data_IF_093372060465
#
_entry.id   IF_093372060465
#
_cell.length_a   1.000
_cell.length_b   1.000
_cell.length_c   1.000
_cell.angle_alpha   90.00
_cell.angle_beta   90.00
_cell.angle_gamma   90.00
#
_symmetry.space_group_name_H-M   'P 1'
#
loop_
_entity.id
_entity.type
_entity.pdbx_description
1 polymer ?
#
# COMPACT_ATOMS: atom_id res chain seq x y z
N UNK A 1 8.92 4.02 -14.56
CA UNK A 1 8.59 2.34 -14.10
C UNK A 1 8.59 1.70 -15.38
N UNK A 2 7.79 1.83 -16.30
CA UNK A 2 8.23 0.96 -18.12
C UNK A 2 9.33 0.66 -18.23
N UNK A 3 10.33 1.60 -18.71
CA UNK A 3 11.37 0.80 -19.20
C UNK A 3 12.33 -0.16 -18.04
N UNK A 4 12.29 0.40 -16.66
CA UNK A 4 12.93 -0.55 -15.57
C UNK A 4 12.48 -1.62 -15.68
N UNK A 5 11.07 -2.39 -16.02
CA UNK A 5 10.64 -3.44 -15.63
C UNK A 5 10.96 -4.12 -17.24
N UNK A 6 11.06 -3.83 -18.75
CA UNK A 6 11.44 -4.24 -19.17
C UNK A 6 13.21 -4.74 -19.24
N UNK A 7 13.83 -3.84 -18.66
CA UNK A 7 15.34 -4.32 -18.50
C UNK A 7 15.57 -5.45 -17.61
N UNK A 8 15.17 -5.33 -16.33
CA UNK A 8 15.05 -6.10 -15.39
C UNK A 8 14.19 -7.96 -15.76
N UNK A 9 13.33 -8.16 -17.04
CA UNK A 9 12.79 -9.38 -17.17
C UNK A 9 14.28 -10.48 -17.46
N UNK A 10 15.21 -10.13 -18.00
CA UNK A 10 16.48 -10.50 -18.49
C UNK A 10 17.30 -11.40 -17.72
N UNK A 11 17.68 -10.57 -15.91
CA UNK A 11 18.23 -11.06 -14.76
C UNK A 11 17.69 -11.37 -14.22
N UNK A 12 15.90 -11.75 -14.42
CA UNK A 12 14.92 -12.72 -13.37
C UNK A 12 15.21 -14.25 -14.02
N UNK A 13 15.74 -14.28 -15.35
CA UNK A 13 15.65 -15.62 -15.83
C UNK A 13 16.85 -16.06 -16.03
N UNK A 14 18.06 -14.84 -15.04
CA UNK A 14 19.59 -15.80 -15.28
C UNK A 14 19.61 -15.65 -13.94
N UNK A 15 18.71 -15.60 -12.86
CA UNK A 15 19.31 -16.21 -11.34
C UNK A 15 20.52 -15.43 -11.22
N UNK A 16 20.74 -14.00 -11.42
CA UNK A 16 21.91 -13.39 -10.52
C UNK A 16 21.05 -12.76 -9.27
N UNK A 17 21.23 -13.19 -7.91
CA UNK A 17 20.52 -12.42 -6.90
C UNK A 17 21.09 -11.46 -6.50
N UNK A 18 22.49 -11.05 -6.50
CA UNK A 18 22.80 -9.51 -6.49
C UNK A 18 22.59 -8.34 -7.85
N UNK A 19 21.99 -8.46 -9.13
CA UNK A 19 21.46 -7.79 -9.66
C UNK A 19 20.19 -7.90 -9.45
N UNK A 20 19.56 -8.65 -9.51
CA UNK A 20 18.23 -8.58 -9.06
C UNK A 20 17.79 -7.72 -7.68
N UNK A 21 18.63 -8.15 -6.63
CA UNK A 21 18.54 -7.00 -5.06
C UNK A 21 18.38 -5.66 -5.68
N UNK A 22 19.95 -5.40 -6.30
CA UNK A 22 20.06 -3.61 -7.14
C UNK A 22 18.79 -3.38 -7.60
N UNK A 23 18.03 -4.19 -8.59
CA UNK A 23 16.99 -3.84 -9.63
C UNK A 23 15.64 -3.63 -8.46
N UNK A 24 15.27 -4.38 -7.54
CA UNK A 24 14.48 -4.46 -6.93
C UNK A 24 14.57 -3.09 -6.27
N UNK A 25 15.78 -2.86 -5.06
CA UNK A 25 15.86 -1.71 -4.38
C UNK A 25 15.99 -0.10 -5.19
N UNK A 26 16.12 -0.05 -6.71
CA UNK A 26 15.56 0.67 -7.55
C UNK A 26 13.74 0.91 -7.59
N UNK A 27 13.42 0.07 -7.72
CA UNK A 27 11.94 0.19 -7.50
C UNK A 27 11.03 0.22 -6.67
N UNK A 28 11.74 -0.28 -5.65
CA UNK A 28 11.70 -0.15 -3.93
C UNK A 28 10.59 1.51 -3.75
N UNK A 29 11.73 2.13 -3.99
CA UNK A 29 11.21 3.88 -3.91
C UNK A 29 10.12 4.33 -4.43
N UNK A 30 10.00 4.07 -5.94
CA UNK A 30 8.66 4.60 -6.66
C UNK A 30 7.31 3.88 -6.47
N UNK A 31 7.78 2.37 -6.31
CA UNK A 31 6.52 1.37 -5.65
C UNK A 31 6.12 1.94 -4.43
N UNK A 32 6.55 2.67 -3.24
CA UNK A 32 6.14 2.58 -1.71
C UNK A 32 5.60 4.29 -1.96
N UNK A 33 6.01 4.90 -3.09
CA UNK A 33 5.27 6.14 -3.00
C UNK A 33 4.06 6.09 -4.17
N UNK A 34 4.28 5.37 -5.06
CA UNK A 34 2.74 5.00 -5.40
C UNK A 34 1.40 4.16 -4.35
N UNK A 35 2.30 2.82 -3.73
CA UNK A 35 1.15 2.59 -2.79
C UNK A 35 1.03 3.60 -1.75
N UNK A 36 1.30 4.29 -1.47
CA UNK A 36 1.11 5.67 -0.53
C UNK A 36 0.06 6.32 -0.96
N UNK A 37 0.13 6.92 -2.30
CA UNK A 37 -0.38 7.75 -3.10
C UNK A 37 -2.18 6.77 -3.39
N UNK A 38 -1.93 5.56 -3.71
CA UNK A 38 -3.30 4.53 -3.88
C UNK A 38 -3.80 4.58 -2.27
N UNK A 39 -3.26 4.39 -1.37
CA UNK A 39 -3.87 4.16 0.27
C UNK A 39 -4.43 5.69 0.29
N UNK A 40 -3.95 6.73 0.11
CA UNK A 40 -4.86 8.43 0.54
C UNK A 40 -5.79 8.34 -0.70
N UNK A 41 -5.87 7.97 -1.98
CA UNK A 41 -7.03 8.11 -2.88
C UNK A 41 -7.98 7.33 -2.74
N UNK A 42 -7.65 5.97 -2.09
CA UNK A 42 -8.89 4.66 -1.80
C UNK A 42 -9.25 5.52 -0.50
N UNK A 43 -8.53 5.21 0.39
CA UNK A 43 -9.11 5.33 1.59
C UNK A 43 -9.51 6.81 1.77
N UNK A 44 -8.63 7.54 2.01
CA UNK A 44 -9.36 8.97 1.91
C UNK A 44 -9.74 9.76 1.41
N UNK A 45 -9.99 9.42 -0.28
CA UNK A 45 -10.82 10.29 -0.91
C UNK A 45 -11.99 9.45 -1.17
N UNK A 46 -12.04 8.30 -1.61
CA UNK A 46 -12.92 7.66 -2.26
C UNK A 46 -13.92 6.91 -0.95
N UNK A 47 -13.39 6.31 -0.52
CA UNK A 47 -14.30 6.16 1.14
C UNK A 47 -15.40 7.06 1.52
N UNK A 48 -14.62 8.07 1.94
CA UNK A 48 -15.35 9.68 2.15
C UNK A 48 -16.40 10.02 1.28
N UNK A 49 -15.80 10.25 -0.07
CA UNK A 49 -17.02 10.87 -1.02
C UNK A 49 -18.05 9.59 -1.07
N UNK A 50 -18.08 8.12 -0.73
CA UNK A 50 -18.93 6.95 -0.89
C UNK A 50 -19.88 7.60 0.44
N UNK A 51 -19.14 7.63 1.15
CA UNK A 51 -19.88 8.13 2.72
C UNK A 51 -20.22 9.33 3.10
N UNK A 52 -20.33 10.37 2.24
CA UNK A 52 -20.88 11.37 2.07
C UNK A 52 -22.17 11.34 1.19
N UNK A 53 -21.97 10.62 0.09
CA UNK A 53 -23.58 10.40 -0.99
C UNK A 53 -24.58 9.28 -0.16
N UNK A 54 -23.53 8.40 0.46
CA UNK A 54 -25.14 7.35 1.45
C UNK A 54 -25.76 7.97 3.06
N UNK A 55 -24.55 9.42 3.23
CA UNK A 55 -25.03 9.60 4.30
C UNK A 55 -24.05 8.72 5.61
N UNK A 56 -23.39 7.93 5.38
CA UNK A 56 -22.96 7.30 6.13
C UNK A 56 -21.99 7.82 7.47
N UNK A 57 -22.55 7.82 9.02
CA UNK A 57 -22.14 8.79 9.54
C UNK A 57 -20.22 8.06 10.52
N UNK A 58 -20.24 6.54 10.22
CA UNK A 58 -19.15 6.02 10.53
C UNK A 58 -17.98 6.11 9.47
N UNK A 59 -16.70 7.14 9.55
CA UNK A 59 -16.07 7.72 8.63
C UNK A 59 -14.04 7.11 9.51
N UNK A 60 -14.42 6.04 9.74
CA UNK A 60 -13.25 5.44 10.52
C UNK A 60 -12.58 4.66 10.02
N UNK A 61 -12.33 5.00 8.41
CA UNK A 61 -11.90 3.86 7.64
C UNK A 61 -10.33 3.28 7.87
N UNK A 62 -9.40 4.21 8.67
CA UNK A 62 -8.33 4.20 8.84
C UNK A 62 -7.63 4.91 10.20
N UNK A 63 -6.28 4.55 10.81
CA UNK A 63 -6.39 5.33 11.92
C UNK A 63 -4.68 5.57 11.61
N UNK A 64 -4.15 5.94 12.85
CA UNK A 64 -2.41 6.93 12.46
C UNK A 64 -1.58 5.35 12.16
N UNK A 65 -1.56 4.58 11.20
CA UNK A 65 -0.36 3.62 10.85
C UNK A 65 0.26 3.99 10.77
N UNK A 66 0.40 5.19 10.39
CA UNK A 66 2.38 5.76 9.80
C UNK A 66 3.29 6.11 11.27
N UNK A 67 2.47 5.93 12.51
CA UNK A 67 3.64 6.17 13.66
C UNK A 67 3.02 4.75 14.50
N UNK A 68 3.01 3.90 13.70
CA UNK A 68 2.62 2.54 14.41
C UNK A 68 4.33 2.09 15.08
N UNK A 69 4.62 2.10 16.19
CA UNK A 69 5.46 1.53 16.66
C UNK A 69 6.11 -0.11 16.10
N UNK A 70 4.94 -0.77 15.65
CA UNK A 70 4.72 -2.76 15.81
C UNK A 70 4.15 -2.61 14.74
N UNK A 71 4.74 -3.77 13.86
CA UNK A 71 4.13 -4.45 12.61
C UNK A 71 2.86 -4.51 13.16
N UNK A 72 2.55 -5.20 14.04
CA UNK A 72 1.23 -5.95 14.47
C UNK A 72 0.13 -4.51 14.97
N UNK A 73 0.47 -3.35 15.15
CA UNK A 73 0.02 -1.98 15.14
C UNK A 73 -0.24 -1.61 13.85
N UNK A 74 0.54 -1.75 12.87
CA UNK A 74 0.27 -1.09 11.54
C UNK A 74 -0.68 -2.04 11.22
N UNK A 75 -1.20 -3.70 10.98
CA UNK A 75 -1.90 -4.21 10.24
C UNK A 75 -3.26 -4.31 10.81
N UNK A 76 -3.48 -3.68 12.36
CA UNK A 76 -4.42 -3.62 12.49
C UNK A 76 -5.31 -1.97 12.74
N UNK A 77 -4.08 -0.90 12.16
CA UNK A 77 -4.57 0.45 11.82
C UNK A 77 -4.78 0.95 10.44
N UNK A 78 -4.23 0.09 9.65
CA UNK A 78 -4.60 0.83 8.12
C UNK A 78 -5.66 0.56 7.43
N UNK A 79 -6.32 -0.78 7.38
CA UNK A 79 -7.34 -0.79 6.66
C UNK A 79 -8.72 -1.45 8.29
N UNK A 80 -9.21 -0.70 8.47
CA UNK A 80 -10.05 -0.70 9.96
C UNK A 80 -11.54 -1.07 9.53
N UNK A 81 -12.10 -1.29 8.37
CA UNK A 81 -13.25 -2.18 7.83
C UNK A 81 -12.63 -3.54 7.80
N UNK A 82 -12.09 -3.79 6.63
CA UNK A 82 -11.22 -5.00 6.63
C UNK A 82 -10.55 -5.85 8.32
N UNK A 83 -10.00 -5.42 9.28
CA UNK A 83 -9.96 -5.75 10.26
C UNK A 83 -10.87 -6.26 10.86
N UNK A 84 -11.99 -5.20 11.28
CA UNK A 84 -12.89 -4.93 12.24
C UNK A 84 -13.84 -6.35 11.60
N UNK A 85 -13.84 -6.63 10.33
CA UNK A 85 -14.61 -7.83 9.66
C UNK A 85 -13.78 -8.97 9.98
N UNK A 86 -12.72 -9.63 10.18
CA UNK A 86 -11.82 -10.42 10.11
C UNK A 86 -11.68 -10.72 11.84
N UNK A 87 -12.06 -9.84 12.49
CA UNK A 87 -12.09 -9.98 13.73
C UNK A 87 -13.47 -10.47 14.48
N UNK A 88 -14.71 -10.38 13.59
CA UNK A 88 -15.71 -10.92 13.99
C UNK A 88 -16.23 -12.37 13.45
#
# INVERSE_FOLDING_TARGET
MIPIIQSSMKPLEDMDLPMMMERLLRLAVPNHLLWLIFFYWFFHSSLNFIAELLQFGDREFYRDWWNSETITYFWQNWNIPVHKWCLR
#
